data_IF_235630941297
#
_entry.id   IF_235630941297
#
_cell.length_a   1.000
_cell.length_b   1.000
_cell.length_c   1.000
_cell.angle_alpha   90.00
_cell.angle_beta   90.00
_cell.angle_gamma   90.00
#
_symmetry.space_group_name_H-M   'P 1'
#
loop_
_entity.id
_entity.type
_entity.pdbx_description
1 polymer ?
#
# COMPACT_ATOMS: atom_id res chain seq x y z
N UNK A 1 38.36 -33.23 -51.35
CA UNK A 1 37.44 -33.69 -50.30
C UNK A 1 37.45 -32.57 -49.38
N UNK A 2 37.01 -31.64 -49.49
CA UNK A 2 36.94 -30.50 -48.65
C UNK A 2 35.90 -29.92 -47.40
N UNK A 3 36.31 -30.41 -46.30
CA UNK A 3 35.12 -30.29 -45.62
C UNK A 3 35.54 -28.99 -44.78
N UNK A 4 33.66 -28.22 -45.09
CA UNK A 4 33.76 -26.86 -44.54
C UNK A 4 33.16 -27.01 -43.20
N UNK A 5 33.95 -25.86 -42.27
CA UNK A 5 33.34 -25.73 -40.67
C UNK A 5 32.47 -24.53 -40.76
N UNK A 6 32.05 -24.88 -40.10
CA UNK A 6 30.20 -23.58 -39.94
C UNK A 6 30.95 -23.39 -38.67
N UNK A 7 31.15 -22.16 -38.66
CA UNK A 7 31.15 -21.22 -37.43
C UNK A 7 29.96 -20.98 -36.71
N UNK A 8 29.71 -21.65 -35.85
CA UNK A 8 28.29 -20.55 -35.03
C UNK A 8 28.70 -20.13 -34.14
N UNK A 9 28.59 -18.33 -34.38
CA UNK A 9 28.07 -17.10 -33.69
C UNK A 9 27.18 -18.08 -32.35
N UNK A 10 28.10 -18.10 -31.08
CA UNK A 10 27.38 -17.81 -29.54
C UNK A 10 26.82 -16.58 -29.39
N UNK A 11 25.72 -15.99 -29.63
CA UNK A 11 25.44 -14.94 -28.90
C UNK A 11 24.99 -14.91 -27.69
N UNK A 12 26.31 -14.35 -27.17
CA UNK A 12 26.36 -13.86 -25.26
C UNK A 12 25.14 -12.97 -25.40
N UNK A 13 23.65 -13.63 -24.76
CA UNK A 13 22.70 -12.59 -24.25
C UNK A 13 23.27 -12.51 -22.76
N UNK A 14 23.90 -11.62 -22.19
CA UNK A 14 24.49 -10.97 -20.86
C UNK A 14 22.48 -10.60 -20.59
N UNK A 15 22.84 -11.50 -19.58
CA UNK A 15 21.52 -11.57 -18.19
C UNK A 15 22.48 -10.32 -17.57
N UNK A 16 21.59 -9.34 -17.20
CA UNK A 16 21.83 -7.77 -16.23
C UNK A 16 21.06 -8.37 -15.46
N UNK A 17 22.04 -8.94 -14.04
CA UNK A 17 21.71 -9.23 -12.72
C UNK A 17 21.54 -8.40 -11.75
N UNK A 18 20.17 -7.85 -11.35
CA UNK A 18 19.71 -6.63 -10.52
C UNK A 18 20.37 -6.88 -9.55
N UNK A 19 21.39 -5.94 -9.18
CA UNK A 19 22.48 -6.24 -7.83
C UNK A 19 21.87 -5.71 -6.93
N UNK A 20 21.26 -5.86 -5.80
CA UNK A 20 20.31 -6.13 -4.70
C UNK A 20 21.62 -5.68 -3.88
N UNK A 21 22.15 -4.28 -3.65
CA UNK A 21 22.71 -3.89 -2.59
C UNK A 21 22.07 -4.02 -1.45
N UNK A 22 22.18 -5.30 -0.35
CA UNK A 22 22.30 -5.25 0.79
C UNK A 22 23.17 -3.78 1.38
N UNK A 23 22.90 -3.30 2.10
CA UNK A 23 23.21 -2.09 2.94
C UNK A 23 23.20 -2.82 4.33
N UNK A 24 24.59 -4.20 4.70
CA UNK A 24 24.39 -4.35 5.77
C UNK A 24 25.27 -3.54 7.12
N UNK A 25 24.47 -2.90 7.35
CA UNK A 25 24.95 -1.71 8.66
C UNK A 25 24.51 -2.31 9.98
N UNK A 26 25.15 -3.33 10.69
CA UNK A 26 25.03 -3.63 11.90
C UNK A 26 25.09 -2.88 12.77
N UNK A 27 23.91 -1.99 13.06
CA UNK A 27 23.58 -0.70 14.14
C UNK A 27 22.21 -1.31 14.98
N UNK A 28 22.83 -2.07 16.32
CA UNK A 28 21.25 -1.83 16.89
C UNK A 28 20.89 -0.99 17.13
N UNK A 29 19.88 -0.27 15.80
CA UNK A 29 19.04 1.02 16.28
C UNK A 29 17.49 0.33 17.31
N UNK A 30 16.79 1.20 18.15
CA UNK A 30 15.45 1.45 18.39
C UNK A 30 15.51 2.02 17.67
N UNK A 31 13.85 1.20 16.88
CA UNK A 31 13.34 1.81 15.54
C UNK A 31 13.01 3.03 16.05
N UNK A 32 13.95 4.15 15.13
CA UNK A 32 13.41 5.32 15.39
C UNK A 32 11.98 5.66 14.88
N UNK A 33 10.87 5.59 15.75
CA UNK A 33 9.76 6.47 14.95
C UNK A 33 9.63 7.38 15.04
N UNK A 34 9.09 8.59 14.10
CA UNK A 34 8.42 9.16 14.46
C UNK A 34 7.44 9.81 14.91
N UNK A 35 7.13 10.10 15.98
CA UNK A 35 5.37 10.90 16.27
C UNK A 35 4.87 12.44 15.69
N UNK A 36 4.09 12.35 14.90
CA UNK A 36 3.23 13.33 14.71
C UNK A 36 2.15 13.47 15.26
N UNK A 37 1.84 14.60 15.85
CA UNK A 37 0.60 15.27 16.73
C UNK A 37 0.29 16.14 16.16
N UNK A 38 -1.56 16.11 16.02
CA UNK A 38 -2.39 17.05 16.12
C UNK A 38 -3.27 16.99 17.75
N UNK A 39 -3.64 17.99 18.69
CA UNK A 39 -3.96 17.69 20.15
C UNK A 39 -3.30 16.58 20.63
N UNK A 40 -4.59 15.65 21.00
CA UNK A 40 -3.75 14.29 21.32
C UNK A 40 -4.00 13.21 20.76
N UNK A 41 -4.35 13.76 19.38
CA UNK A 41 -3.86 12.17 18.18
C UNK A 41 -2.47 12.36 18.35
N UNK A 42 -1.67 11.06 17.65
CA UNK A 42 -0.49 10.60 17.85
C UNK A 42 -0.70 9.82 16.06
N UNK A 43 0.32 10.02 15.23
CA UNK A 43 0.57 8.82 14.33
C UNK A 43 1.57 8.82 14.32
N UNK A 44 2.65 8.09 14.28
CA UNK A 44 3.89 6.81 14.68
C UNK A 44 4.77 6.49 13.24
N UNK A 45 5.57 7.09 12.71
CA UNK A 45 6.18 6.67 11.69
C UNK A 45 7.30 6.19 11.48
N UNK A 46 7.50 4.64 10.95
CA UNK A 46 8.72 4.30 10.72
C UNK A 46 9.42 4.36 9.55
N UNK A 47 10.29 5.29 9.95
CA UNK A 47 11.14 6.10 8.86
C UNK A 47 12.02 4.84 8.13
N UNK A 48 12.90 3.93 8.83
CA UNK A 48 13.61 2.44 8.42
C UNK A 48 13.07 2.12 7.82
N UNK A 49 11.76 1.59 7.76
CA UNK A 49 10.80 0.45 7.34
C UNK A 49 9.65 0.84 6.30
N UNK A 50 10.05 1.67 5.31
CA UNK A 50 9.21 1.63 4.45
C UNK A 50 8.35 3.08 4.37
N UNK A 51 8.65 3.92 5.68
CA UNK A 51 8.06 5.09 5.94
C UNK A 51 6.64 4.76 6.53
N UNK A 52 6.54 3.55 6.78
CA UNK A 52 5.01 2.34 7.65
C UNK A 52 4.60 3.62 8.95
N UNK A 53 3.43 4.08 9.04
CA UNK A 53 2.75 4.80 9.95
C UNK A 53 2.49 3.07 10.75
N UNK A 54 2.76 2.80 11.61
CA UNK A 54 3.09 1.89 12.52
C UNK A 54 1.46 2.23 13.72
N UNK A 55 1.42 2.98 14.09
CA UNK A 55 0.72 3.60 14.94
C UNK A 55 -0.41 4.83 14.54
N UNK A 56 -1.87 5.06 14.66
CA UNK A 56 -2.54 5.83 14.63
C UNK A 56 -3.36 5.65 15.88
N UNK A 57 -2.95 6.41 16.87
CA UNK A 57 -4.27 6.87 18.04
C UNK A 57 -5.09 8.24 17.79
N UNK A 58 -6.44 7.96 17.87
CA UNK A 58 -7.33 9.00 18.26
C UNK A 58 -7.88 9.13 19.40
N UNK A 59 -7.55 9.96 20.48
CA UNK A 59 -8.65 9.99 21.48
C UNK A 59 -7.70 9.01 22.50
N UNK A 60 -6.85 8.40 22.14
CA UNK A 60 -5.85 7.51 23.09
C UNK A 60 -6.49 6.02 22.59
N UNK A 61 -7.80 6.00 21.43
CA UNK A 61 -7.74 4.53 20.99
C UNK A 61 -6.87 4.31 19.94
N UNK A 62 -6.24 2.93 19.03
CA UNK A 62 -5.55 2.61 18.16
C UNK A 62 -6.85 2.65 17.00
N UNK A 63 -6.26 2.69 15.34
CA UNK A 63 -7.16 2.99 14.96
C UNK A 63 -6.63 2.08 13.57
N UNK A 64 -5.58 1.38 13.84
CA UNK A 64 -4.69 0.53 13.12
C UNK A 64 -5.15 -0.72 13.35
N UNK A 65 -5.11 -1.57 12.73
CA UNK A 65 -4.51 -3.13 13.17
C UNK A 65 -3.35 -3.53 13.22
N UNK A 66 -2.48 -4.00 13.60
CA UNK A 66 -1.02 -4.53 14.08
C UNK A 66 -1.11 -6.22 14.50
N UNK A 67 -0.29 -7.10 14.59
CA UNK A 67 -0.01 -8.10 14.70
C UNK A 67 0.30 -8.23 15.87
N UNK A 68 0.23 -8.36 17.22
CA UNK A 68 0.05 -8.83 18.69
C UNK A 68 1.77 -8.85 19.23
N UNK A 69 2.13 -9.89 18.27
CA UNK A 69 3.82 -10.49 17.76
C UNK A 69 4.56 -9.68 16.90
N UNK A 70 5.98 -9.41 17.19
CA UNK A 70 6.79 -9.23 15.94
C UNK A 70 6.40 -10.01 15.04
N UNK A 71 6.49 -9.60 13.94
CA UNK A 71 6.75 -10.39 12.35
C UNK A 71 8.21 -10.67 12.09
N UNK A 72 8.03 -11.74 11.43
CA UNK A 72 9.96 -12.40 11.06
C UNK A 72 10.16 -11.86 10.37
N UNK A 73 11.71 -11.53 10.18
CA UNK A 73 12.13 -10.69 8.93
C UNK A 73 12.86 -11.55 7.67
N UNK A 74 11.70 -12.34 7.10
CA UNK A 74 12.56 -13.33 6.08
C UNK A 74 12.13 -12.62 4.98
N UNK A 75 11.91 -11.47 4.54
CA UNK A 75 11.83 -11.11 3.20
C UNK A 75 10.07 -10.96 3.10
N UNK A 76 9.10 -11.48 3.58
CA UNK A 76 7.95 -11.22 3.15
C UNK A 76 6.95 -10.09 3.61
N UNK A 77 6.03 -9.61 2.78
CA UNK A 77 5.35 -8.37 3.36
C UNK A 77 4.97 -8.59 4.89
N UNK A 78 5.15 -7.47 5.18
CA UNK A 78 4.63 -7.43 6.85
C UNK A 78 3.58 -6.41 6.55
N UNK A 79 2.32 -7.03 7.16
CA UNK A 79 0.97 -6.72 7.89
C UNK A 79 0.91 -5.78 8.84
N UNK A 80 0.03 -5.11 8.71
CA UNK A 80 0.03 -3.87 9.93
C UNK A 80 -0.42 -2.63 9.58
N UNK A 81 -0.54 -1.54 10.47
CA UNK A 81 -0.66 -0.35 9.95
C UNK A 81 -0.93 0.26 8.85
N UNK A 82 0.09 1.35 7.96
CA UNK A 82 -0.32 2.00 6.83
C UNK A 82 0.80 1.52 6.37
N UNK A 83 1.33 0.51 5.78
CA UNK A 83 2.65 0.58 4.83
C UNK A 83 2.49 1.51 3.05
N UNK A 84 3.23 1.85 2.60
CA UNK A 84 3.42 1.88 1.34
C UNK A 84 3.81 0.95 0.20
N UNK A 85 2.77 0.35 -0.65
CA UNK A 85 2.94 -0.15 -2.00
C UNK A 85 3.72 0.52 -3.23
N UNK A 86 4.80 0.30 -3.54
CA UNK A 86 5.61 0.54 -4.36
C UNK A 86 6.95 0.06 -5.03
N UNK A 87 7.71 0.07 -5.72
CA UNK A 87 6.76 0.21 -7.16
C UNK A 87 5.99 -0.56 -8.53
N UNK A 88 5.67 -1.16 -7.44
CA UNK A 88 4.41 -2.24 -8.11
C UNK A 88 3.68 -2.90 -7.36
N UNK A 89 2.52 -3.22 -7.50
CA UNK A 89 1.41 -4.28 -6.68
C UNK A 89 1.25 -5.42 -6.38
N UNK A 90 0.75 -6.23 -6.11
CA UNK A 90 1.02 -7.40 -5.53
C UNK A 90 2.27 -8.31 -6.31
N UNK A 91 1.89 -9.03 -6.94
CA UNK A 91 3.30 -10.00 -7.75
C UNK A 91 3.12 -9.52 -9.29
N UNK A 92 2.43 -8.34 -9.48
CA UNK A 92 2.44 -7.91 -10.95
C UNK A 92 3.84 -6.92 -11.38
N UNK A 93 4.85 -7.59 -11.45
CA UNK A 93 6.15 -7.14 -11.46
C UNK A 93 6.40 -6.40 -13.05
N UNK A 94 7.26 -5.31 -12.85
CA UNK A 94 7.66 -4.37 -14.21
C UNK A 94 8.56 -5.40 -14.83
N UNK A 95 8.44 -4.81 -16.49
CA UNK A 95 9.59 -5.49 -17.20
C UNK A 95 10.92 -6.04 -16.91
N UNK A 96 11.23 -7.63 -16.74
CA UNK A 96 12.27 -7.80 -15.98
C UNK A 96 12.97 -8.10 -15.03
N UNK A 97 11.82 -7.48 -13.91
CA UNK A 97 11.56 -8.38 -12.86
C UNK A 97 10.93 -9.41 -12.79
N UNK A 98 11.48 -11.04 -11.97
CA UNK A 98 10.93 -12.19 -12.24
C UNK A 98 10.49 -12.82 -10.82
N UNK A 99 11.37 -12.29 -9.96
CA UNK A 99 11.04 -12.70 -8.81
C UNK A 99 11.33 -11.48 -7.17
N UNK A 100 10.39 -10.66 -7.32
CA UNK A 100 10.63 -9.36 -6.51
C UNK A 100 9.61 -9.74 -4.88
N UNK A 101 9.90 -9.31 -4.39
CA UNK A 101 9.11 -8.96 -3.25
C UNK A 101 7.38 -8.18 -3.12
N UNK A 102 6.77 -9.17 -2.66
CA UNK A 102 5.05 -8.54 -2.83
C UNK A 102 5.08 -7.16 -2.97
N UNK A 103 4.27 -6.34 -3.60
CA UNK A 103 4.21 -4.93 -2.62
C UNK A 103 5.24 -4.26 -3.21
N UNK A 104 5.77 -4.49 -3.69
CA UNK A 104 7.07 -3.53 -4.45
C UNK A 104 8.27 -3.55 -3.20
N UNK A 105 9.29 -2.91 -3.21
CA UNK A 105 10.37 -2.62 -2.30
C UNK A 105 10.47 -1.88 -1.24
N UNK A 106 9.61 -0.91 -1.54
CA UNK A 106 9.74 0.66 -0.85
C UNK A 106 9.29 0.28 0.73
N UNK A 107 8.35 -0.75 1.06
CA UNK A 107 8.24 -1.20 2.34
C UNK A 107 9.30 -1.72 3.32
N UNK A 108 10.81 -2.07 2.72
CA UNK A 108 11.92 -2.61 3.05
C UNK A 108 12.96 -1.88 3.35
N UNK A 109 12.62 -0.86 2.94
CA UNK A 109 13.67 0.59 2.52
C UNK A 109 13.84 1.77 3.41
N UNK A 110 14.80 2.57 3.91
CA UNK A 110 14.71 3.46 4.79
C UNK A 110 14.40 4.67 3.88
N UNK A 111 13.54 5.60 4.29
CA UNK A 111 13.06 6.67 3.91
C UNK A 111 14.07 7.69 4.23
N UNK A 112 14.17 8.57 3.27
CA UNK A 112 15.01 10.23 3.67
C UNK A 112 13.98 10.72 4.43
N UNK A 113 14.24 11.28 5.50
CA UNK A 113 13.61 12.79 6.00
C UNK A 113 13.92 14.25 5.61
N UNK A 114 12.95 14.26 4.66
CA UNK A 114 13.04 16.03 4.03
C UNK A 114 12.53 17.35 4.76
N UNK A 115 11.88 16.67 5.31
CA UNK A 115 11.49 18.00 6.24
C UNK A 115 10.15 17.11 7.26
N UNK A 116 10.32 18.06 8.49
CA UNK A 116 8.94 17.61 9.08
C UNK A 116 8.66 19.26 10.10
N UNK A 117 7.20 19.67 9.81
CA UNK A 117 6.77 20.85 10.10
C UNK A 117 5.73 20.29 10.71
N UNK A 118 5.50 21.82 12.13
CA UNK A 118 4.38 22.05 12.70
C UNK A 118 3.22 23.44 12.26
N UNK A 119 1.98 22.82 11.94
CA UNK A 119 1.03 23.56 11.05
C UNK A 119 0.16 23.79 12.20
N UNK A 120 -0.89 24.93 11.98
CA UNK A 120 -1.91 25.38 12.73
C UNK A 120 -3.12 24.03 12.59
N UNK A 121 -2.61 23.13 12.14
CA UNK A 121 -3.98 21.86 12.09
C UNK A 121 -3.43 20.69 12.40
N UNK A 122 -1.73 20.61 12.74
CA UNK A 122 -1.09 19.21 13.39
C UNK A 122 -0.03 19.64 12.88
N UNK A 123 0.74 18.34 12.73
CA UNK A 123 2.15 18.08 12.50
C UNK A 123 2.07 17.18 10.74
N UNK A 124 3.34 17.77 10.16
CA UNK A 124 3.63 17.24 8.74
C UNK A 124 4.86 16.92 8.50
N UNK A 125 5.32 15.36 8.27
CA UNK A 125 6.33 14.65 8.17
C UNK A 125 6.44 14.58 6.31
N UNK A 126 7.67 15.01 5.22
CA UNK A 126 7.79 14.95 4.00
C UNK A 126 9.09 13.76 3.83
N UNK A 127 8.86 12.97 3.40
CA UNK A 127 9.90 11.76 2.82
C UNK A 127 9.97 11.76 2.08
N UNK A 128 11.52 10.99 1.45
CA UNK A 128 11.84 10.84 -0.22
C UNK A 128 12.63 9.41 -0.14
N UNK A 129 12.42 8.71 -1.44
CA UNK A 129 13.39 7.35 -1.82
C UNK A 129 13.52 7.05 -2.91
N UNK A 130 14.59 6.82 -3.48
CA UNK A 130 14.81 6.77 -4.64
C UNK A 130 15.36 5.33 -5.04
N UNK A 131 14.73 4.66 -6.30
CA UNK A 131 15.31 3.16 -6.44
C UNK A 131 14.89 2.87 -7.82
N UNK A 132 15.88 2.47 -8.82
CA UNK A 132 15.93 2.22 -10.12
C UNK A 132 15.31 3.35 -10.71
N UNK A 133 15.84 4.30 -10.98
CA UNK A 133 15.29 5.48 -11.75
C UNK A 133 14.01 6.12 -11.21
N UNK A 134 13.58 5.78 -10.29
CA UNK A 134 12.31 5.84 -9.59
C UNK A 134 12.59 7.03 -8.57
N UNK A 135 11.68 7.90 -8.30
CA UNK A 135 11.93 8.96 -6.97
C UNK A 135 10.30 8.83 -6.71
N UNK A 136 10.50 8.39 -5.15
CA UNK A 136 9.05 8.48 -4.72
C UNK A 136 9.21 9.64 -3.67
N UNK A 137 8.66 10.89 -3.41
CA UNK A 137 8.22 11.93 -2.70
C UNK A 137 6.84 11.16 -1.49
N UNK A 138 7.03 11.66 -0.53
CA UNK A 138 5.63 11.14 0.58
C UNK A 138 5.77 11.79 1.68
N UNK A 139 4.60 12.31 1.35
CA UNK A 139 4.61 13.20 2.93
C UNK A 139 2.76 12.55 3.32
N UNK A 140 2.51 12.66 4.84
CA UNK A 140 2.08 12.62 5.70
C UNK A 140 2.02 13.68 6.85
N UNK A 141 0.18 13.84 6.55
CA UNK A 141 0.17 14.93 7.74
C UNK A 141 -1.12 14.20 8.90
N UNK A 142 -0.77 14.28 9.77
CA UNK A 142 -1.70 14.56 11.34
C UNK A 142 -2.54 15.97 10.96
N UNK A 143 -4.16 15.67 11.20
CA UNK A 143 -4.83 16.87 11.01
C UNK A 143 -6.15 16.67 12.26
N UNK A 144 -6.70 17.28 13.01
CA UNK A 144 -7.58 17.24 14.24
C UNK A 144 -9.16 15.91 12.99
N UNK A 145 -9.16 16.48 11.46
CA UNK A 145 -10.21 15.40 11.39
C UNK A 145 -9.16 13.98 10.74
N UNK A 146 -8.45 13.98 10.98
CA UNK A 146 -7.27 12.45 10.73
C UNK A 146 -6.46 12.26 9.83
N UNK A 147 -5.47 11.46 8.96
CA UNK A 147 -4.44 11.75 8.59
C UNK A 147 -4.72 12.14 6.87
N UNK A 148 -3.53 12.79 6.27
CA UNK A 148 -3.67 13.18 4.82
C UNK A 148 -2.20 13.12 4.12
N UNK A 149 -2.39 12.50 2.98
CA UNK A 149 -1.59 11.88 2.54
C UNK A 149 -1.04 12.38 0.87
N UNK A 150 0.43 12.30 0.64
CA UNK A 150 0.60 12.81 -1.23
C UNK A 150 1.98 11.74 -1.07
N UNK A 151 1.54 10.96 -2.12
CA UNK A 151 2.27 10.11 -2.45
C UNK A 151 3.01 10.43 -4.11
N UNK A 152 3.76 10.75 -4.53
CA UNK A 152 4.53 11.36 -5.82
C UNK A 152 5.49 10.17 -5.89
N UNK A 153 5.36 9.71 -7.45
CA UNK A 153 6.32 9.13 -8.47
C UNK A 153 6.55 9.68 -9.14
N UNK A 154 7.90 10.15 -9.15
CA UNK A 154 8.99 10.83 -10.84
C UNK A 154 9.73 9.59 -11.47
N UNK A 155 9.58 9.54 -12.52
CA UNK A 155 10.65 9.20 -13.62
C UNK A 155 11.66 9.98 -13.14
N UNK A 156 12.92 10.13 -12.99
CA UNK A 156 14.28 10.41 -12.90
C UNK A 156 14.95 9.39 -13.61
N UNK A 157 15.01 8.48 -14.24
CA UNK A 157 15.67 7.98 -15.22
C UNK A 157 15.81 8.46 -16.73
N UNK A 158 16.34 7.61 -17.93
CA UNK A 158 16.54 7.89 -18.87
C UNK A 158 15.26 7.11 -20.23
N UNK A 159 14.52 5.88 -19.40
CA UNK A 159 13.56 5.42 -20.05
C UNK A 159 12.45 5.58 -19.63
N UNK A 160 11.23 5.37 -20.51
CA UNK A 160 9.58 5.43 -19.83
C UNK A 160 9.89 4.18 -18.89
N UNK A 161 8.84 4.27 -17.79
CA UNK A 161 8.69 3.08 -16.67
C UNK A 161 7.54 3.33 -16.57
N UNK A 162 6.89 1.84 -16.34
CA UNK A 162 5.79 1.49 -15.45
C UNK A 162 6.16 1.39 -13.83
N UNK A 163 5.10 2.00 -13.14
CA UNK A 163 4.85 1.84 -11.88
C UNK A 163 3.80 1.73 -11.35
N UNK A 164 3.05 1.12 -9.87
CA UNK A 164 2.12 1.25 -9.15
C UNK A 164 2.76 1.93 -7.98
N UNK A 165 1.63 2.69 -6.90
CA UNK A 165 1.37 2.73 -6.07
C UNK A 165 0.05 2.99 -5.17
N UNK A 166 0.44 2.16 -3.88
CA UNK A 166 -0.71 2.31 -2.94
C UNK A 166 -0.85 2.34 -1.95
N UNK A 167 -1.79 3.34 -1.05
CA UNK A 167 -1.44 3.37 0.14
C UNK A 167 -2.42 2.55 1.05
N UNK A 168 -2.06 1.70 2.18
CA UNK A 168 -2.34 0.32 2.27
C UNK A 168 -2.72 0.14 3.67
N UNK A 169 -3.98 1.05 4.09
CA UNK A 169 -4.21 0.92 5.43
C UNK A 169 -4.84 -0.55 5.99
N UNK A 170 -4.15 -1.18 7.23
CA UNK A 170 -5.35 -2.06 7.95
C UNK A 170 -5.55 -1.46 9.26
N UNK A 171 -6.89 -1.37 8.83
CA UNK A 171 -8.20 -0.52 10.16
C UNK A 171 -8.31 -1.63 10.81
N UNK A 172 -8.14 -1.48 12.18
CA UNK A 172 -9.24 -2.56 13.16
C UNK A 172 -10.14 -2.44 13.25
N UNK A 173 -10.59 -3.32 13.14
CA UNK A 173 -12.33 -4.14 13.31
C UNK A 173 -12.50 -4.32 14.98
N UNK A 174 -12.90 -4.18 15.61
CA UNK A 174 -13.33 -4.90 16.83
C UNK A 174 -14.00 -6.42 16.53
N UNK A 175 -15.16 -6.34 15.44
CA UNK A 175 -15.37 -7.30 14.85
C UNK A 175 -16.09 -7.11 13.32
N UNK A 176 -15.28 -8.09 12.38
CA UNK A 176 -15.60 -7.71 11.02
C UNK A 176 -16.73 -8.27 10.53
N UNK A 177 -18.14 -8.95 11.31
CA UNK A 177 -19.35 -9.20 10.87
C UNK A 177 -19.93 -7.80 10.97
N UNK A 178 -19.81 -7.04 11.43
CA UNK A 178 -20.51 -5.55 12.09
C UNK A 178 -20.04 -4.61 11.06
N UNK A 179 -18.96 -4.38 10.22
CA UNK A 179 -18.36 -3.88 9.37
C UNK A 179 -19.27 -3.47 8.00
N UNK A 180 -19.21 -2.94 7.52
CA UNK A 180 -19.94 -2.21 6.10
C UNK A 180 -19.02 -1.57 5.23
N UNK A 181 -18.69 -1.31 4.46
CA UNK A 181 -18.19 -0.47 3.46
C UNK A 181 -19.19 0.03 2.52
N UNK A 182 -19.24 1.37 2.71
CA UNK A 182 -20.52 2.20 1.51
C UNK A 182 -19.51 3.24 0.91
N UNK A 183 -20.39 3.87 -0.08
CA UNK A 183 -20.21 4.50 -1.18
C UNK A 183 -19.92 4.20 -2.21
N UNK A 184 -19.89 2.43 -2.87
CA UNK A 184 -18.98 1.54 -3.26
C UNK A 184 -20.36 1.12 -4.45
N UNK A 185 -21.33 1.59 -4.08
CA UNK A 185 -22.48 1.56 -4.93
C UNK A 185 -22.88 2.21 -6.68
N UNK A 186 -22.90 1.18 -7.06
CA UNK A 186 -23.03 1.30 -8.92
C UNK A 186 -21.81 1.34 -9.38
N UNK A 187 -20.40 1.58 -8.26
CA UNK A 187 -19.24 1.11 -9.59
C UNK A 187 -19.27 0.15 -9.62
N UNK A 188 -18.13 -0.18 -10.89
CA UNK A 188 -17.61 -1.15 -11.19
C UNK A 188 -16.89 -1.99 -9.98
N UNK A 189 -16.71 -3.43 -10.08
CA UNK A 189 -15.66 -3.85 -9.58
C UNK A 189 -15.29 -5.16 -10.44
N UNK A 190 -14.31 -5.32 -10.07
CA UNK A 190 -13.05 -6.67 -10.42
C UNK A 190 -13.04 -7.63 -9.18
N UNK A 191 -12.81 -8.87 -9.17
CA UNK A 191 -12.44 -9.66 -7.73
C UNK A 191 -11.36 -10.42 -8.72
N UNK A 192 -10.30 -10.01 -7.49
CA UNK A 192 -8.86 -10.36 -7.38
C UNK A 192 -8.77 -11.69 -7.42
N UNK A 193 -9.52 -12.56 -6.32
CA UNK A 193 -9.57 -14.05 -5.66
C UNK A 193 -10.02 -14.97 -7.58
N UNK A 194 -9.81 -14.55 -8.25
CA UNK A 194 -10.25 -15.59 -9.36
C UNK A 194 -9.34 -14.71 -10.86
N UNK A 195 -8.81 -14.14 -10.51
CA UNK A 195 -7.96 -13.14 -11.32
C UNK A 195 -8.21 -12.58 -12.42
N UNK A 196 -9.43 -12.10 -12.02
CA UNK A 196 -10.32 -10.93 -12.22
C UNK A 196 -11.01 -11.06 -13.08
N UNK A 197 -11.52 -12.76 -13.62
CA UNK A 197 -12.74 -13.36 -13.71
C UNK A 197 -14.00 -12.99 -13.87
N UNK A 198 -14.51 -12.87 -12.34
CA UNK A 198 -15.31 -12.06 -11.94
C UNK A 198 -15.45 -10.53 -12.09
N UNK A 199 -16.30 -9.96 -12.64
CA UNK A 199 -16.21 -8.69 -12.66
C UNK A 199 -18.56 -8.02 -12.81
N UNK A 200 -18.41 -6.58 -12.43
CA UNK A 200 -19.95 -6.55 -12.32
C UNK A 200 -19.61 -5.13 -12.03
N UNK A 201 -20.86 -4.27 -11.43
CA UNK A 201 -21.60 -3.19 -10.50
C UNK A 201 -21.88 -4.08 -9.39
N UNK A 202 -21.03 -2.92 -8.40
CA UNK A 202 -21.72 -3.49 -6.84
C UNK A 202 -22.81 -2.60 -7.03
N UNK A 203 -23.76 -3.32 -5.63
CA UNK A 203 -24.78 -2.93 -5.70
C UNK A 203 -25.29 -2.85 -3.74
N UNK A 204 -24.94 -1.53 -3.45
CA UNK A 204 -25.53 -1.24 -2.36
C UNK A 204 -24.66 -1.25 -1.09
N UNK A 205 -24.55 -1.43 0.53
CA UNK A 205 -23.34 -1.54 1.03
C UNK A 205 -22.15 -2.64 0.51
N UNK A 206 -21.13 -2.80 1.47
CA UNK A 206 -20.68 -3.86 1.25
C UNK A 206 -20.32 -4.82 2.72
N UNK A 207 -21.23 -5.59 2.54
CA UNK A 207 -20.88 -6.23 4.05
C UNK A 207 -19.40 -7.23 3.80
N UNK A 208 -18.25 -7.32 5.08
CA UNK A 208 -17.61 -7.57 5.50
C UNK A 208 -17.60 -9.06 5.97
N UNK A 209 -17.79 -10.16 5.15
CA UNK A 209 -18.32 -11.60 5.51
C UNK A 209 -18.08 -12.82 5.35
N UNK A 210 -16.60 -12.40 4.45
CA UNK A 210 -16.11 -13.37 3.53
C UNK A 210 -14.32 -12.98 3.21
N UNK A 211 -13.83 -13.46 2.93
CA UNK A 211 -12.53 -13.05 2.01
C UNK A 211 -13.10 -12.39 1.24
N UNK A 212 -12.57 -11.21 1.03
CA UNK A 212 -12.72 -9.83 0.15
C UNK A 212 -11.73 -9.67 -0.59
N UNK A 213 -11.47 -9.69 -2.12
CA UNK A 213 -10.75 -9.03 -2.54
C UNK A 213 -10.81 -8.43 -3.87
N UNK A 214 -11.46 -7.13 -3.81
CA UNK A 214 -12.39 -6.36 -5.10
C UNK A 214 -11.48 -5.02 -5.30
N UNK A 215 -10.75 -5.04 -6.30
CA UNK A 215 -11.00 -3.85 -6.99
C UNK A 215 -11.97 -3.07 -7.56
N UNK A 216 -11.94 -1.67 -7.09
CA UNK A 216 -13.21 -0.89 -7.62
C UNK A 216 -12.29 0.09 -8.80
N UNK A 217 -11.99 -0.12 -9.90
CA UNK A 217 -11.47 0.86 -10.80
C UNK A 217 -12.42 2.05 -10.87
N UNK A 218 -11.51 3.49 -11.01
CA UNK A 218 -12.28 4.67 -10.89
C UNK A 218 -12.68 4.90 -12.19
N UNK A 219 -13.85 5.55 -12.41
CA UNK A 219 -14.77 5.94 -13.98
C UNK A 219 -14.59 7.54 -14.20
N UNK A 220 -13.64 8.09 -13.09
CA UNK A 220 -13.64 9.57 -13.10
C UNK A 220 -14.15 10.42 -11.87
N UNK A 221 -14.06 11.38 -11.05
CA UNK A 221 -14.38 11.82 -10.11
C UNK A 221 -13.79 11.57 -8.63
N UNK A 222 -14.13 12.16 -7.84
CA UNK A 222 -13.49 11.89 -6.45
C UNK A 222 -14.37 10.23 -5.94
N UNK A 223 -13.44 9.24 -5.36
CA UNK A 223 -14.04 7.47 -4.76
C UNK A 223 -13.68 8.18 -3.39
N UNK A 224 -14.33 7.36 -2.60
CA UNK A 224 -14.78 7.67 -1.21
C UNK A 224 -15.56 6.20 -0.98
N UNK A 225 -14.66 5.85 0.44
CA UNK A 225 -15.62 4.84 0.85
C UNK A 225 -15.70 4.57 2.62
N UNK A 226 -16.71 4.65 3.15
CA UNK A 226 -17.08 4.71 4.24
C UNK A 226 -17.31 3.18 4.83
N UNK A 227 -16.46 3.52 6.57
CA UNK A 227 -16.60 1.86 6.97
C UNK A 227 -17.41 2.56 8.33
N UNK A 228 -18.06 1.68 8.45
CA UNK A 228 -19.69 1.57 9.57
C UNK A 228 -19.09 0.52 10.33
N UNK A 229 -19.41 0.72 11.37
CA UNK A 229 -19.34 -0.24 12.45
C UNK A 229 -20.28 -0.68 13.42
N UNK A 230 -21.35 -1.15 14.08
CA UNK A 230 -22.25 -0.74 15.00
C UNK A 230 -22.15 -0.12 16.06
N UNK A 231 -22.72 0.68 16.85
CA UNK A 231 -22.72 0.94 18.02
C UNK A 231 -20.99 0.92 18.64
N UNK A 232 -20.52 2.16 19.24
CA UNK A 232 -19.49 2.66 19.82
C UNK A 232 -18.07 2.56 18.77
N UNK A 233 -18.10 2.63 17.87
CA UNK A 233 -17.07 2.56 16.75
C UNK A 233 -16.52 3.80 16.05
N UNK A 234 -15.60 3.79 15.76
CA UNK A 234 -14.93 4.63 14.74
C UNK A 234 -15.95 5.05 13.54
N UNK A 235 -16.35 5.91 12.70
CA UNK A 235 -17.16 5.93 11.56
C UNK A 235 -15.42 6.42 10.52
N UNK A 236 -14.87 5.45 9.37
CA UNK A 236 -13.78 6.15 8.73
C UNK A 236 -14.30 6.76 7.14
N UNK A 237 -13.92 7.57 6.97
CA UNK A 237 -14.18 8.00 5.61
C UNK A 237 -12.39 7.94 4.78
N UNK A 238 -12.53 7.31 3.54
CA UNK A 238 -11.33 7.13 2.79
C UNK A 238 -11.63 7.58 1.18
N UNK A 239 -11.08 8.90 1.41
CA UNK A 239 -11.24 9.38 -0.21
C UNK A 239 -9.80 9.26 -0.61
N UNK A 240 -10.29 9.84 -2.27
CA UNK A 240 -8.95 10.45 -3.10
C UNK A 240 -9.89 11.04 -4.31
N UNK A 241 -9.03 12.30 -4.72
CA UNK A 241 -9.69 12.83 -6.01
C UNK A 241 -9.12 12.44 -6.84
N UNK A 242 -7.57 11.86 -6.65
CA UNK A 242 -6.33 11.30 -7.97
C UNK A 242 -6.41 9.55 -8.12
N UNK A 243 -6.91 8.89 -7.27
CA UNK A 243 -6.95 7.44 -7.17
C UNK A 243 -7.41 6.90 -8.43
N UNK A 244 -6.88 5.94 -9.18
CA UNK A 244 -7.23 5.44 -10.30
C UNK A 244 -8.05 4.20 -9.84
N UNK A 245 -7.62 3.52 -8.86
CA UNK A 245 -8.67 2.31 -8.42
C UNK A 245 -8.54 2.44 -6.67
N UNK A 246 -9.46 1.67 -5.93
CA UNK A 246 -9.73 1.67 -4.55
C UNK A 246 -9.60 -0.07 -4.47
N UNK A 247 -9.07 -0.66 -3.69
CA UNK A 247 -8.79 -2.06 -2.95
C UNK A 247 -9.84 -2.11 -1.79
N UNK A 248 -10.09 -2.76 -1.72
CA UNK A 248 -11.20 -3.68 -0.35
C UNK A 248 -10.48 -4.66 -0.13
N UNK A 249 -10.77 -5.15 0.73
CA UNK A 249 -9.79 -6.58 0.87
C UNK A 249 -9.95 -6.97 2.67
N UNK A 250 -10.01 -7.91 3.03
CA UNK A 250 -10.31 -8.43 4.48
C UNK A 250 -9.88 -10.01 3.81
N UNK A 251 -8.70 -10.56 4.60
CA UNK A 251 -8.34 -12.15 4.27
C UNK A 251 -8.81 -12.87 4.57
N UNK A 252 -10.12 -12.67 5.29
CA UNK A 252 -11.04 -14.06 5.54
C UNK A 252 -10.74 -15.50 6.29
N UNK A 253 -11.26 -16.39 6.73
CA UNK A 253 -10.96 -17.17 7.73
C UNK A 253 -10.36 -18.08 7.47
N UNK A 254 -10.23 -18.35 5.90
CA UNK A 254 -9.00 -19.30 5.08
C UNK A 254 -7.91 -18.67 4.50
N UNK A 255 -7.25 -17.35 5.11
CA UNK A 255 -6.14 -17.01 4.79
C UNK A 255 -4.92 -18.23 4.77
N UNK A 256 -4.94 -18.69 5.93
CA UNK A 256 -3.80 -19.67 5.97
C UNK A 256 -3.59 -20.45 5.43
N UNK A 257 -4.67 -20.87 4.37
CA UNK A 257 -4.51 -21.83 3.31
C UNK A 257 -4.20 -21.28 2.31
N UNK A 258 -4.40 -20.01 1.69
CA UNK A 258 -4.38 -19.50 0.38
C UNK A 258 -2.99 -18.38 0.34
N UNK A 259 -2.75 -17.85 1.35
CA UNK A 259 -2.25 -16.11 1.61
C UNK A 259 -0.80 -16.33 2.18
N UNK A 260 -0.34 -17.44 3.45
CA UNK A 260 0.63 -17.35 4.25
C UNK A 260 1.66 -17.91 3.23
N UNK A 261 1.66 -18.31 2.28
CA UNK A 261 2.93 -18.83 1.60
C UNK A 261 3.60 -17.41 0.48
N UNK A 262 3.00 -16.48 0.60
CA UNK A 262 2.94 -15.22 -0.61
C UNK A 262 2.91 -13.98 0.22
N UNK A 263 2.06 -13.83 1.23
CA UNK A 263 1.96 -12.69 1.79
C UNK A 263 2.47 -12.62 3.41
N UNK A 264 3.01 -13.56 3.82
CA UNK A 264 3.63 -13.91 4.93
C UNK A 264 2.40 -14.58 6.33
N UNK A 265 2.97 -14.71 7.19
CA UNK A 265 1.64 -15.28 8.30
C UNK A 265 1.14 -13.81 8.77
N UNK A 266 -0.62 -14.16 9.11
CA UNK A 266 -1.01 -13.66 9.97
C UNK A 266 -1.91 -14.29 11.07
N UNK A 267 -1.92 -13.87 12.40
CA UNK A 267 -2.75 -14.85 13.42
C UNK A 267 -3.90 -15.69 12.89
N UNK A 268 -4.42 -16.66 13.17
CA UNK A 268 -5.03 -17.61 12.92
C UNK A 268 -6.77 -16.27 13.38
N UNK A 269 -6.62 -15.26 13.93
CA UNK A 269 -8.20 -14.65 14.26
C UNK A 269 -8.14 -13.54 13.62
N UNK A 270 -6.67 -12.90 12.84
CA UNK A 270 -6.46 -11.45 12.32
C UNK A 270 -7.68 -10.90 10.96
N UNK A 271 -7.95 -12.13 10.68
CA UNK A 271 -9.47 -12.10 9.50
C UNK A 271 -10.96 -11.20 10.12
N UNK A 272 -10.93 -11.58 11.50
CA UNK A 272 -11.76 -10.75 12.22
C UNK A 272 -11.70 -9.62 12.61
N UNK A 273 -10.13 -9.04 12.27
CA UNK A 273 -9.88 -7.47 12.81
C UNK A 273 -9.64 -7.00 11.76
N UNK A 274 -9.71 -6.88 10.74
CA UNK A 274 -8.65 -6.37 9.65
C UNK A 274 -9.81 -5.92 8.58
N UNK A 275 -9.58 -5.14 8.29
CA UNK A 275 -10.24 -4.15 6.60
C UNK A 275 -9.30 -3.62 6.18
N UNK A 276 -8.91 -3.30 4.78
CA UNK A 276 -8.09 -2.49 4.30
C UNK A 276 -9.28 -2.16 3.23
N UNK A 277 -8.65 -0.73 2.88
CA UNK A 277 -9.63 -0.05 1.77
C UNK A 277 -8.12 0.93 1.06
N UNK A 278 -8.08 0.83 -0.11
CA UNK A 278 -6.32 1.23 -0.24
C UNK A 278 -6.74 2.10 -1.59
N UNK A 279 -6.62 3.43 -1.24
CA UNK A 279 -6.42 4.38 -2.48
C UNK A 279 -5.12 4.06 -3.73
N UNK A 280 -5.67 3.94 -4.49
CA UNK A 280 -4.49 3.14 -5.42
C UNK A 280 -4.06 3.94 -6.77
N UNK A 281 -2.90 3.92 -7.45
CA UNK A 281 -3.15 4.11 -9.13
C UNK A 281 -3.64 3.20 -9.70
N UNK A 282 -3.18 2.61 -11.07
CA UNK A 282 -3.99 1.67 -11.95
C UNK A 282 -2.77 0.61 -11.40
N UNK A 283 -3.42 -0.76 -11.54
CA UNK A 283 -2.44 -1.81 -11.11
C UNK A 283 -0.82 -1.81 -12.58
N UNK A 284 -0.02 -2.77 -12.52
CA UNK A 284 1.07 -2.32 -13.61
C UNK A 284 0.34 -3.08 -14.60
N UNK A 285 -0.81 -4.01 -14.71
CA UNK A 285 -0.88 -4.39 -15.93
C UNK A 285 -1.99 -2.79 -16.90
N UNK A 286 -2.87 -2.03 -16.26
CA UNK A 286 -3.16 -1.33 -16.53
C UNK A 286 -2.46 0.15 -16.65
N UNK A 287 -1.25 0.05 -16.15
CA UNK A 287 -0.64 1.35 -15.41
C UNK A 287 -0.07 1.86 -16.95
N UNK A 288 0.08 3.16 -17.29
CA UNK A 288 0.54 4.16 -18.16
C UNK A 288 1.82 4.25 -17.97
N UNK A 289 2.83 4.41 -18.67
CA UNK A 289 4.08 4.29 -18.39
C UNK A 289 4.55 5.91 -18.37
N UNK A 290 5.26 6.28 -17.33
CA UNK A 290 5.95 7.92 -17.05
C UNK A 290 7.18 7.79 -18.31
N UNK A 291 6.85 9.00 -18.77
CA UNK A 291 8.57 9.46 -19.43
C UNK A 291 9.70 9.95 -18.67
N UNK A 292 10.49 10.05 -18.78
CA UNK A 292 11.48 10.75 -18.07
C UNK A 292 10.91 11.82 -17.84
N UNK A 293 11.55 12.24 -16.22
CA UNK A 293 10.99 13.66 -15.78
C UNK A 293 9.36 13.84 -15.59
N UNK A 294 8.35 12.61 -16.00
CA UNK A 294 7.47 13.36 -15.49
C UNK A 294 7.12 12.61 -14.07
N UNK A 295 6.14 13.08 -13.82
CA UNK A 295 5.53 12.18 -12.30
C UNK A 295 3.75 12.31 -12.18
N UNK A 296 3.28 11.07 -11.12
CA UNK A 296 2.14 10.98 -10.79
C UNK A 296 2.28 10.98 -9.20
N UNK A 297 1.19 11.87 -8.72
CA UNK A 297 0.67 11.79 -7.45
C UNK A 297 -0.25 11.29 -6.85
N UNK A 298 -0.83 10.51 -6.00
CA UNK A 298 -1.76 9.72 -5.48
C UNK A 298 -1.91 10.54 -3.50
N UNK A 299 -2.81 11.50 -3.53
CA UNK A 299 -3.72 12.11 -2.70
C UNK A 299 -4.43 11.25 -2.08
N UNK A 300 -4.88 10.86 -0.57
CA UNK A 300 -5.53 10.37 0.08
C UNK A 300 -5.89 11.00 1.49
N UNK A 301 -7.11 10.82 1.92
CA UNK A 301 -7.20 11.30 3.49
C UNK A 301 -8.16 10.27 3.95
N UNK A 302 -7.84 9.73 5.15
CA UNK A 302 -8.32 9.27 6.47
C UNK A 302 -9.16 9.75 7.49
N UNK A 303 -10.30 10.26 7.02
CA UNK A 303 -10.91 10.95 8.08
C UNK A 303 -11.95 9.96 8.60
N UNK A 304 -11.91 10.72 10.42
CA UNK A 304 -13.13 10.38 11.24
C UNK A 304 -14.51 10.85 10.80
N UNK A 305 -15.74 10.58 10.88
CA UNK A 305 -16.76 10.97 10.73
C UNK A 305 -17.38 10.95 11.82
N UNK A 306 -17.88 12.01 12.63
CA UNK A 306 -18.51 12.19 13.99
C UNK A 306 -19.85 11.68 14.02
N UNK A 307 -20.54 11.83 12.82
CA UNK A 307 -21.96 11.61 12.57
C UNK A 307 -22.59 12.06 11.00
N UNK A 308 -23.66 11.19 10.14
CA UNK A 308 -24.07 11.78 9.41
C UNK A 308 -24.98 12.18 9.56
#
# INVERSE_FOLDING_TARGET
MTVESVHRTRGVLAARALAIVFCLSAFALVADTLDLRSGNDVCKVDVEHGARIVSWTVGGKEMLWNPSAPQKDDGKWRHGGIPLVWPWQCDEYPDGVTNGPLHGVAWQCPFKVESRMKTDRGEELSLSLEIDGLRADYTVSIRREGLRFSFKTTNIGSTPRKFAMSIHPYFYLPERNRAVVGGLDGLRYRDTRDGFATNGVWKGLMPITAWTDHEFPRGGGSLGAIVYESEGCARLLVRSDDAEAFWVWNPGERWVDHGAQLFGELPDDAWRHILSIEPSTAGMRDAAPLRPGESRTLTAEIARVHSL
#
